data_IF_050109856650
#
_entry.id   IF_050109856650
#
_cell.length_a   1.000
_cell.length_b   1.000
_cell.length_c   1.000
_cell.angle_alpha   90.00
_cell.angle_beta   90.00
_cell.angle_gamma   90.00
#
_symmetry.space_group_name_H-M   'P 1'
#
loop_
_entity.id
_entity.type
_entity.pdbx_description
1 polymer ?
#
# COMPACT_ATOMS: atom_id res chain seq x y z
N UNK A 1 12.92 -27.98 -21.88
CA UNK A 1 12.87 -29.28 -21.84
C UNK A 1 13.55 -30.10 -22.06
N UNK A 2 13.58 -30.80 -20.93
CA UNK A 2 14.70 -31.83 -20.53
C UNK A 2 14.39 -32.72 -21.33
N UNK A 3 15.68 -33.53 -21.92
CA UNK A 3 15.76 -34.75 -22.89
C UNK A 3 16.20 -35.61 -21.72
N UNK A 4 16.12 -37.21 -21.92
CA UNK A 4 16.31 -38.71 -22.07
C UNK A 4 17.99 -38.70 -22.04
N UNK A 5 18.76 -38.75 -21.11
CA UNK A 5 19.97 -39.20 -21.42
C UNK A 5 20.29 -40.10 -22.25
N UNK A 6 19.60 -41.19 -22.17
CA UNK A 6 19.97 -42.83 -22.76
C UNK A 6 19.38 -42.67 -24.48
N UNK A 7 18.11 -42.04 -24.89
CA UNK A 7 17.39 -42.01 -25.80
C UNK A 7 17.41 -40.47 -26.29
N UNK A 8 17.74 -39.55 -26.00
CA UNK A 8 17.52 -38.29 -26.61
C UNK A 8 15.75 -38.20 -26.85
N UNK A 9 14.93 -38.35 -26.58
CA UNK A 9 13.75 -38.46 -26.52
C UNK A 9 12.99 -37.25 -25.22
N UNK A 10 12.45 -36.06 -25.65
CA UNK A 10 11.81 -35.11 -24.51
C UNK A 10 11.12 -36.04 -23.32
N UNK A 11 11.40 -35.52 -21.88
CA UNK A 11 10.64 -36.04 -21.27
C UNK A 11 9.38 -35.50 -20.61
N UNK A 12 8.43 -36.29 -20.36
CA UNK A 12 6.76 -36.01 -19.77
C UNK A 12 6.86 -36.01 -19.01
N UNK A 13 6.30 -35.14 -17.76
CA UNK A 13 5.45 -35.38 -16.89
C UNK A 13 4.40 -36.31 -16.89
N UNK A 14 3.96 -36.97 -16.04
CA UNK A 14 3.11 -38.29 -15.94
C UNK A 14 1.51 -37.18 -15.58
N UNK A 15 0.47 -38.10 -15.40
CA UNK A 15 -1.04 -37.10 -15.65
C UNK A 15 -0.79 -36.15 -14.18
N UNK A 16 -0.17 -36.34 -13.13
CA UNK A 16 -0.18 -35.86 -11.69
C UNK A 16 1.10 -34.97 -11.92
N UNK A 17 1.48 -34.95 -12.70
CA UNK A 17 2.76 -33.53 -12.55
C UNK A 17 4.48 -34.33 -11.59
N UNK A 18 4.01 -35.31 -11.23
CA UNK A 18 4.53 -36.03 -9.70
C UNK A 18 5.86 -36.43 -9.64
N UNK A 19 5.69 -37.00 -11.68
CA UNK A 19 6.83 -38.22 -12.25
C UNK A 19 7.85 -37.36 -13.41
N UNK A 20 8.49 -37.37 -13.43
CA UNK A 20 8.95 -37.38 -14.64
C UNK A 20 9.78 -38.41 -15.55
N UNK A 21 8.91 -39.07 -16.31
CA UNK A 21 9.74 -40.16 -17.00
C UNK A 21 9.64 -40.19 -18.71
N UNK A 22 10.64 -40.95 -19.25
CA UNK A 22 11.02 -41.50 -20.61
C UNK A 22 9.87 -42.07 -21.39
N UNK A 23 9.04 -41.88 -21.74
CA UNK A 23 7.87 -42.54 -22.42
C UNK A 23 8.54 -43.51 -23.33
N UNK A 24 9.94 -43.77 -24.12
CA UNK A 24 10.73 -44.58 -24.79
C UNK A 24 11.57 -45.36 -23.75
N UNK A 25 12.13 -45.71 -23.11
CA UNK A 25 12.81 -46.47 -22.23
C UNK A 25 12.55 -46.51 -20.88
N UNK A 26 11.87 -46.07 -20.45
CA UNK A 26 11.09 -46.00 -19.19
C UNK A 26 12.01 -45.64 -17.88
N UNK A 27 13.25 -44.86 -18.42
CA UNK A 27 14.07 -44.60 -17.48
C UNK A 27 13.24 -42.89 -16.71
N UNK A 28 13.36 -43.28 -15.29
CA UNK A 28 13.44 -42.15 -14.28
C UNK A 28 14.31 -41.65 -13.76
N UNK A 29 15.06 -39.95 -14.64
CA UNK A 29 15.90 -38.93 -14.12
C UNK A 29 15.78 -38.40 -12.65
N UNK A 30 16.50 -39.17 -11.82
CA UNK A 30 16.51 -39.16 -10.60
C UNK A 30 15.79 -38.58 -9.67
N UNK A 31 15.46 -39.29 -8.39
CA UNK A 31 14.34 -38.88 -6.94
C UNK A 31 13.65 -38.25 -7.14
N UNK A 32 12.36 -38.43 -6.52
CA UNK A 32 11.18 -37.72 -5.72
C UNK A 32 11.20 -36.45 -6.38
N UNK A 33 10.58 -35.70 -6.60
CA UNK A 33 10.57 -34.37 -7.04
C UNK A 33 9.81 -34.13 -5.34
N UNK A 34 10.72 -33.74 -4.59
CA UNK A 34 10.05 -32.99 -3.05
C UNK A 34 9.13 -31.80 -3.67
N UNK A 35 7.73 -31.98 -3.53
CA UNK A 35 6.83 -30.28 -3.76
C UNK A 35 7.47 -28.92 -2.57
N UNK A 36 8.54 -28.39 -2.83
CA UNK A 36 9.55 -27.29 -2.99
C UNK A 36 8.02 -26.04 -2.59
N UNK A 37 7.05 -26.52 -2.82
CA UNK A 37 6.30 -25.03 -3.02
C UNK A 37 4.96 -25.38 -2.35
N UNK A 38 4.36 -26.73 -1.94
CA UNK A 38 2.92 -26.63 -1.06
C UNK A 38 3.54 -26.38 0.23
N UNK A 39 2.77 -25.78 1.08
CA UNK A 39 3.14 -25.02 2.05
C UNK A 39 2.99 -25.93 3.40
N UNK A 40 2.04 -26.96 2.76
CA UNK A 40 0.73 -27.49 3.85
C UNK A 40 1.21 -28.23 4.90
N UNK A 41 2.96 -29.32 4.43
CA UNK A 41 3.08 -30.58 4.76
C UNK A 41 4.39 -30.32 6.35
N UNK A 42 4.35 -28.81 6.55
CA UNK A 42 5.57 -28.75 7.96
C UNK A 42 5.14 -27.74 8.56
N UNK A 43 3.78 -26.87 8.66
CA UNK A 43 3.11 -26.10 9.09
C UNK A 43 1.72 -26.12 9.47
N UNK A 44 1.45 -27.13 10.55
CA UNK A 44 0.06 -26.88 11.55
C UNK A 44 0.39 -27.13 13.03
N UNK A 45 -0.85 -26.26 13.58
CA UNK A 45 -0.98 -25.01 14.75
C UNK A 45 -0.44 -26.51 15.75
N UNK A 46 -0.86 -27.74 15.48
CA UNK A 46 -0.39 -28.79 16.46
C UNK A 46 0.65 -29.29 16.64
N UNK A 47 1.68 -29.06 15.52
CA UNK A 47 3.19 -29.56 16.37
C UNK A 47 4.11 -28.89 17.35
N UNK A 48 3.22 -29.32 18.58
CA UNK A 48 4.07 -29.24 20.01
C UNK A 48 5.91 -29.10 19.41
N UNK A 49 6.52 -27.97 19.34
CA UNK A 49 7.60 -28.47 19.09
C UNK A 49 8.30 -28.09 18.06
N UNK A 50 7.61 -27.42 17.33
CA UNK A 50 8.46 -26.93 15.64
C UNK A 50 9.23 -25.62 15.68
N UNK A 51 10.65 -25.53 15.60
CA UNK A 51 11.36 -24.63 15.50
C UNK A 51 10.99 -23.69 13.52
N UNK A 52 9.92 -22.87 13.80
CA UNK A 52 10.01 -22.05 12.46
C UNK A 52 10.92 -20.72 12.79
N UNK A 53 11.57 -21.24 12.42
CA UNK A 53 12.91 -20.98 11.89
C UNK A 53 12.84 -20.78 10.17
N UNK A 54 12.39 -20.65 9.42
CA UNK A 54 12.17 -19.95 7.86
C UNK A 54 11.21 -20.00 7.32
N UNK A 55 10.61 -18.68 7.96
CA UNK A 55 9.14 -18.38 6.80
C UNK A 55 8.83 -16.74 7.59
N UNK A 56 9.55 -16.22 7.52
CA UNK A 56 9.46 -14.66 7.82
C UNK A 56 10.31 -13.94 6.70
N UNK A 57 9.00 -13.53 5.83
CA UNK A 57 8.40 -12.77 5.11
C UNK A 57 10.10 -11.88 4.55
N UNK A 58 10.24 -12.22 2.99
CA UNK A 58 11.54 -11.56 2.79
C UNK A 58 12.06 -10.18 3.11
N UNK A 59 13.28 -10.18 3.80
CA UNK A 59 13.71 -8.47 4.09
C UNK A 59 14.47 -8.59 5.61
N UNK A 60 13.74 -9.53 6.24
CA UNK A 60 15.06 -9.21 7.40
C UNK A 60 16.26 -10.15 7.24
N UNK A 61 17.32 -9.32 7.11
CA UNK A 61 18.44 -9.64 8.05
C UNK A 61 18.89 -9.38 9.19
N UNK A 62 18.34 -10.28 10.25
CA UNK A 62 18.33 -10.90 11.45
C UNK A 62 19.93 -11.28 11.15
N UNK A 63 20.69 -11.39 12.38
CA UNK A 63 21.88 -12.52 12.09
C UNK A 63 21.53 -13.66 11.99
N UNK A 64 21.45 -14.85 10.62
CA UNK A 64 21.19 -16.35 11.50
C UNK A 64 21.82 -16.45 12.24
N UNK A 65 21.45 -17.21 13.30
CA UNK A 65 21.55 -17.74 14.78
C UNK A 65 20.97 -17.72 15.69
N UNK A 66 21.28 -19.20 16.59
CA UNK A 66 20.65 -19.40 17.91
C UNK A 66 21.78 -18.50 18.87
N UNK A 67 20.07 -18.21 19.53
CA UNK A 67 20.51 -17.21 21.19
C UNK A 67 20.69 -18.08 22.28
N UNK A 68 21.30 -17.57 22.88
CA UNK A 68 21.11 -18.27 24.92
C UNK A 68 19.88 -17.83 25.58
N UNK A 69 18.95 -18.37 25.82
CA UNK A 69 18.08 -17.99 26.34
C UNK A 69 18.84 -17.88 27.98
N UNK A 70 18.15 -16.93 28.76
CA UNK A 70 18.98 -16.82 30.33
C UNK A 70 18.70 -17.87 31.24
N UNK A 71 18.11 -18.65 30.80
CA UNK A 71 17.92 -20.23 31.53
C UNK A 71 19.40 -21.15 31.58
N UNK A 72 19.64 -20.82 29.92
CA UNK A 72 20.76 -21.65 29.28
C UNK A 72 22.27 -21.07 29.40
N UNK A 73 22.16 -20.02 30.62
CA UNK A 73 23.35 -19.44 31.32
C UNK A 73 24.23 -19.96 31.75
N UNK A 74 24.99 -20.79 32.07
CA UNK A 74 25.95 -21.68 32.83
C UNK A 74 27.42 -20.91 33.17
N UNK A 75 27.86 -20.42 32.41
CA UNK A 75 29.25 -19.66 32.22
C UNK A 75 29.37 -18.22 32.92
N UNK A 76 29.82 -17.29 33.10
CA UNK A 76 30.54 -15.61 32.66
C UNK A 76 31.00 -15.94 31.40
N UNK A 77 31.30 -16.88 30.43
CA UNK A 77 31.43 -16.63 29.17
C UNK A 77 29.96 -16.37 28.91
N UNK A 78 29.10 -17.16 28.90
CA UNK A 78 27.81 -17.16 28.98
C UNK A 78 26.65 -15.74 28.42
N UNK A 79 27.48 -15.48 29.93
CA UNK A 79 26.97 -14.26 30.22
C UNK A 79 27.06 -13.25 29.24
N UNK A 80 28.49 -12.78 29.08
CA UNK A 80 29.31 -12.11 27.76
C UNK A 80 28.42 -12.21 26.88
N UNK A 81 28.92 -13.20 26.41
CA UNK A 81 27.87 -13.66 24.83
C UNK A 81 26.53 -13.34 24.79
N UNK A 82 25.31 -14.19 25.90
CA UNK A 82 23.76 -13.49 25.80
C UNK A 82 24.34 -11.79 26.21
N UNK A 83 24.64 -11.46 27.17
CA UNK A 83 24.71 -9.86 27.00
C UNK A 83 25.10 -9.09 25.76
N UNK A 84 25.97 -9.59 24.94
CA UNK A 84 26.42 -9.24 23.56
C UNK A 84 25.54 -9.60 22.78
N UNK A 85 24.68 -10.27 22.79
CA UNK A 85 23.71 -10.95 22.05
C UNK A 85 22.49 -10.01 21.84
N UNK A 86 21.99 -9.56 23.40
CA UNK A 86 20.85 -9.00 24.14
C UNK A 86 20.86 -7.41 23.11
N UNK A 87 22.71 -6.69 22.94
CA UNK A 87 23.30 -5.53 22.94
C UNK A 87 22.45 -5.51 21.48
N UNK A 88 23.69 -6.78 20.42
CA UNK A 88 22.78 -6.86 19.60
C UNK A 88 21.47 -6.82 19.06
N UNK A 89 20.69 -7.54 19.60
CA UNK A 89 19.62 -7.42 19.24
C UNK A 89 18.70 -5.94 20.26
N UNK A 90 19.39 -5.11 21.15
CA UNK A 90 18.73 -3.73 21.35
C UNK A 90 19.43 -2.82 20.38
N UNK A 91 20.25 -2.56 19.44
CA UNK A 91 20.17 -2.02 18.09
C UNK A 91 19.44 -2.37 16.96
N UNK A 92 18.01 -3.66 17.50
CA UNK A 92 17.14 -3.91 16.60
C UNK A 92 16.25 -3.08 17.27
N UNK A 93 16.29 -1.81 16.65
CA UNK A 93 14.28 -1.17 16.55
C UNK A 93 13.16 -1.72 17.64
N UNK A 94 13.90 -1.09 18.81
CA UNK A 94 12.95 -1.37 19.93
C UNK A 94 11.66 -0.55 19.96
N UNK A 95 12.15 0.50 19.30
CA UNK A 95 11.14 2.07 18.99
C UNK A 95 10.23 1.42 17.94
N UNK A 96 10.52 0.79 17.23
CA UNK A 96 10.03 0.25 15.82
C UNK A 96 8.37 -0.87 16.47
N UNK A 97 9.17 -1.98 17.19
CA UNK A 97 8.54 -2.87 17.92
C UNK A 97 7.41 -2.04 18.82
N UNK A 98 8.03 -1.14 19.11
CA UNK A 98 6.92 -0.77 20.39
C UNK A 98 6.09 0.08 19.69
N UNK A 99 6.02 0.53 18.56
CA UNK A 99 4.97 1.38 17.82
C UNK A 99 4.23 0.20 16.70
N UNK A 100 4.40 -0.94 16.89
CA UNK A 100 3.77 -1.84 16.29
C UNK A 100 2.53 -2.11 17.53
N UNK A 101 3.24 -2.61 18.58
CA UNK A 101 2.66 -2.82 19.76
C UNK A 101 1.47 -1.36 20.21
N UNK A 102 1.51 -0.54 19.91
CA UNK A 102 0.76 1.04 19.53
C UNK A 102 -0.64 0.30 18.63
N UNK A 103 0.42 -0.19 17.28
CA UNK A 103 -0.97 -0.46 16.26
C UNK A 103 -1.48 -1.38 16.74
N UNK A 104 -1.06 -2.66 17.24
CA UNK A 104 -1.86 -3.86 17.52
C UNK A 104 -3.10 -3.19 18.52
N UNK A 105 -3.03 -2.26 19.06
CA UNK A 105 -3.77 -1.62 20.21
C UNK A 105 -4.68 -1.33 19.58
N UNK A 106 -5.16 -0.63 18.23
CA UNK A 106 -5.97 -0.32 17.94
C UNK A 106 -7.16 -1.41 16.81
N UNK A 107 -6.64 -2.47 17.11
CA UNK A 107 -7.30 -3.71 16.69
C UNK A 107 -8.08 -3.49 14.80
N UNK A 108 -6.90 -2.95 13.91
CA UNK A 108 -7.39 -2.42 12.58
C UNK A 108 -7.08 -3.60 11.50
N UNK A 109 -7.02 -4.70 12.59
CA UNK A 109 -6.99 -6.38 11.30
C UNK A 109 -5.50 -6.33 10.89
N UNK A 110 -5.08 -7.63 10.50
CA UNK A 110 -3.87 -8.10 10.16
C UNK A 110 -3.48 -7.38 8.56
N UNK A 111 -4.13 -6.94 7.74
CA UNK A 111 -3.49 -6.89 6.82
C UNK A 111 -2.70 -4.95 7.09
N UNK A 112 -3.60 -4.82 7.76
CA UNK A 112 -3.24 -3.44 8.87
C UNK A 112 -1.62 -3.37 9.09
N UNK A 113 -1.85 -4.12 10.25
CA UNK A 113 -0.71 -4.76 11.25
C UNK A 113 0.64 -5.10 10.08
N UNK A 114 0.93 -6.05 8.80
CA UNK A 114 1.19 -6.35 8.11
C UNK A 114 2.19 -5.60 7.28
N UNK A 115 0.80 -4.20 6.28
CA UNK A 115 1.16 -2.80 5.97
C UNK A 115 2.57 -2.24 6.51
N UNK A 116 1.99 -1.84 8.07
CA UNK A 116 2.85 -0.83 9.14
C UNK A 116 3.57 -1.41 9.40
N UNK A 117 3.81 -2.92 9.36
CA UNK A 117 5.31 -3.37 9.71
C UNK A 117 6.08 -3.71 8.51
N UNK A 118 5.66 -3.96 7.58
CA UNK A 118 6.10 -3.57 6.02
C UNK A 118 7.38 -2.42 6.40
N UNK A 119 6.51 -1.60 6.63
CA UNK A 119 6.97 0.18 6.43
C UNK A 119 7.43 0.46 7.16
N UNK A 120 7.48 0.32 8.84
CA UNK A 120 8.48 0.26 9.72
C UNK A 120 9.67 -0.04 9.57
N UNK A 121 10.19 -1.21 9.35
CA UNK A 121 10.79 -1.94 8.50
C UNK A 121 11.99 -1.58 7.81
N UNK A 122 11.06 -1.05 7.50
CA UNK A 122 11.65 -0.08 5.91
C UNK A 122 12.40 1.40 6.19
N UNK A 123 11.79 1.82 6.83
CA UNK A 123 11.93 3.27 7.58
C UNK A 123 12.81 3.78 8.52
N UNK A 124 12.43 2.78 9.69
CA UNK A 124 13.30 2.63 10.58
C UNK A 124 14.95 2.21 11.00
N UNK A 125 14.89 1.19 10.16
CA UNK A 125 15.86 -0.09 10.34
C UNK A 125 17.00 0.77 9.58
N UNK A 126 18.33 0.52 10.27
CA UNK A 126 19.38 1.03 9.70
C UNK A 126 19.66 0.20 8.69
N UNK A 127 20.40 1.48 7.24
CA UNK A 127 20.70 0.92 5.88
C UNK A 127 22.32 0.81 6.02
N UNK A 128 22.96 0.19 5.29
CA UNK A 128 24.49 -0.21 5.35
C UNK A 128 24.84 1.36 4.67
N UNK A 129 23.92 2.13 3.59
CA UNK A 129 24.74 3.35 2.99
C UNK A 129 23.84 4.73 3.40
N UNK A 130 23.48 4.78 4.99
CA UNK A 130 22.88 5.62 6.18
C UNK A 130 23.49 7.40 5.72
N UNK A 131 24.90 7.09 5.00
CA UNK A 131 25.56 8.38 4.68
C UNK A 131 24.51 8.94 3.60
N UNK A 132 23.89 8.50 2.53
CA UNK A 132 23.20 8.38 1.34
C UNK A 132 22.15 8.89 1.74
N UNK A 133 21.59 8.63 2.51
CA UNK A 133 20.06 8.15 2.79
C UNK A 133 19.64 9.29 3.72
N UNK A 134 20.68 9.94 4.52
CA UNK A 134 20.58 11.11 5.95
C UNK A 134 19.69 10.21 6.80
N UNK A 135 19.83 10.71 7.82
CA UNK A 135 19.39 10.10 9.66
C UNK A 135 18.18 9.80 9.43
N UNK A 136 17.93 8.16 9.86
CA UNK A 136 17.05 7.68 10.59
C UNK A 136 15.80 8.64 11.04
N UNK A 137 14.34 8.14 10.64
CA UNK A 137 13.42 9.01 11.18
C UNK A 137 13.53 9.39 12.96
N UNK A 138 13.89 8.14 13.55
CA UNK A 138 14.28 9.01 14.97
C UNK A 138 15.63 9.79 15.24
N UNK A 139 16.34 10.15 14.00
CA UNK A 139 16.94 11.43 14.40
C UNK A 139 16.05 12.41 14.08
N UNK A 140 15.16 12.38 12.85
CA UNK A 140 14.18 13.40 12.12
C UNK A 140 13.30 13.72 13.06
N UNK A 141 12.96 12.70 14.59
CA UNK A 141 11.63 13.20 15.61
C UNK A 141 12.46 13.89 16.28
N UNK A 142 13.66 14.41 15.92
CA UNK A 142 14.07 15.82 17.31
C UNK A 142 13.44 16.90 17.86
N UNK A 143 12.20 17.17 17.28
CA UNK A 143 11.50 18.63 16.97
C UNK A 143 10.46 17.58 17.80
N UNK A 144 10.07 16.76 18.36
CA UNK A 144 9.64 15.30 19.16
C UNK A 144 10.65 15.45 20.97
N UNK A 145 11.48 15.75 20.96
CA UNK A 145 12.39 15.49 22.25
C UNK A 145 11.73 16.35 23.41
N UNK A 146 10.69 16.83 23.24
CA UNK A 146 10.47 17.09 24.80
C UNK A 146 9.18 16.41 24.75
N UNK A 147 9.02 15.56 24.15
CA UNK A 147 7.45 14.60 24.78
C UNK A 147 7.91 13.52 24.81
N UNK A 148 6.74 12.64 25.77
CA UNK A 148 7.25 11.28 26.15
C UNK A 148 7.57 10.06 24.75
N UNK A 149 8.12 9.56 25.12
CA UNK A 149 7.95 7.92 24.63
C UNK A 149 7.07 7.84 23.74
N UNK A 150 5.98 7.26 24.52
CA UNK A 150 4.73 6.99 23.93
C UNK A 150 4.06 7.98 22.74
N UNK A 151 3.82 8.82 23.14
CA UNK A 151 3.33 10.08 22.21
C UNK A 151 4.20 9.95 21.07
N UNK A 152 5.77 9.69 20.61
CA UNK A 152 6.23 10.03 19.58
C UNK A 152 6.45 8.23 19.13
N UNK A 153 5.98 7.48 19.77
CA UNK A 153 5.43 5.88 19.37
C UNK A 153 4.20 6.32 18.56
N UNK A 154 3.16 6.76 18.87
CA UNK A 154 1.78 7.17 18.48
C UNK A 154 1.61 8.29 17.08
N UNK A 155 2.55 9.17 17.22
CA UNK A 155 2.72 9.89 16.11
C UNK A 155 3.52 9.18 15.17
N UNK A 156 4.14 8.34 15.39
CA UNK A 156 4.85 7.57 14.14
C UNK A 156 3.80 6.59 13.36
N UNK A 157 2.66 5.89 14.30
CA UNK A 157 1.68 4.91 14.20
C UNK A 157 0.82 5.52 13.51
N UNK A 158 0.61 6.75 13.60
CA UNK A 158 -0.59 7.58 12.71
C UNK A 158 0.09 8.01 11.53
N UNK A 159 1.20 8.62 11.51
CA UNK A 159 2.21 8.86 9.59
C UNK A 159 2.51 7.53 9.16
N UNK A 160 2.87 6.10 10.01
CA UNK A 160 2.96 5.60 8.95
C UNK A 160 1.44 4.51 8.10
N UNK A 161 0.75 4.98 8.98
CA UNK A 161 -0.64 4.51 8.67
C UNK A 161 -0.88 5.23 7.29
N UNK A 162 -0.92 6.52 7.26
CA UNK A 162 -0.87 7.59 6.19
C UNK A 162 0.07 7.47 5.39
N UNK A 163 1.11 6.80 5.49
CA UNK A 163 2.41 6.16 4.58
C UNK A 163 1.37 5.07 3.27
N UNK A 164 1.27 4.20 4.17
CA UNK A 164 0.30 2.99 3.89
C UNK A 164 -0.65 3.15 2.66
N UNK A 165 -1.85 4.17 3.20
CA UNK A 165 -3.23 4.53 2.84
C UNK A 165 -2.24 5.00 0.94
N UNK A 166 -0.83 5.74 1.63
CA UNK A 166 -0.48 6.83 0.56
C UNK A 166 -0.01 5.69 -0.82
N UNK A 167 0.48 4.94 -0.47
CA UNK A 167 1.24 3.79 -1.12
C UNK A 167 0.08 2.31 -1.41
N UNK A 168 -0.98 2.98 -0.98
CA UNK A 168 -2.09 2.22 -1.40
C UNK A 168 -2.25 0.24 -0.70
N UNK A 169 -1.51 0.33 0.46
CA UNK A 169 -1.51 -1.08 1.12
C UNK A 169 -2.40 -1.15 1.94
N UNK A 170 -2.97 -0.56 2.44
CA UNK A 170 -4.78 -0.08 3.23
C UNK A 170 -5.39 1.19 2.44
N UNK A 171 -6.48 1.12 2.84
CA UNK A 171 -7.54 1.92 2.53
C UNK A 171 -7.20 2.94 3.53
N UNK A 172 -7.83 4.17 3.46
CA UNK A 172 -7.29 5.60 4.46
C UNK A 172 -8.55 5.60 5.39
N UNK A 173 -7.24 5.72 6.50
CA UNK A 173 -7.88 5.41 8.10
C UNK A 173 -8.80 6.92 8.30
N UNK A 174 -9.63 7.12 9.26
CA UNK A 174 -9.82 7.73 10.39
C UNK A 174 -8.35 8.30 11.33
N UNK A 175 -8.05 9.48 10.84
CA UNK A 175 -6.53 9.67 11.38
C UNK A 175 -7.06 10.56 12.34
N UNK A 176 -8.24 11.54 12.09
CA UNK A 176 -8.78 12.48 12.82
C UNK A 176 -9.52 12.15 14.63
N UNK A 177 -10.19 11.13 14.42
CA UNK A 177 -10.20 10.44 15.41
C UNK A 177 -8.93 9.95 16.26
N UNK A 178 -8.39 9.08 15.31
CA UNK A 178 -6.46 8.68 16.35
C UNK A 178 -6.29 10.08 17.02
N UNK A 179 -6.19 10.86 16.66
CA UNK A 179 -5.17 12.16 16.50
C UNK A 179 -5.80 13.26 17.85
N UNK A 180 -7.65 12.75 17.52
CA UNK A 180 -8.14 12.97 19.08
C UNK A 180 -8.31 12.42 20.38
N UNK A 181 -9.00 11.13 20.32
CA UNK A 181 -8.34 9.89 20.88
C UNK A 181 -7.20 9.79 21.74
N UNK A 182 -5.66 9.67 21.37
CA UNK A 182 -4.52 9.52 21.39
C UNK A 182 -4.25 11.37 22.03
N UNK A 183 -4.58 12.35 21.87
CA UNK A 183 -4.64 13.36 22.34
C UNK A 183 -2.87 13.95 21.11
N UNK A 184 -3.02 13.47 20.31
CA UNK A 184 -2.37 14.26 19.60
C UNK A 184 -1.60 15.41 18.56
N UNK A 185 -1.27 16.24 18.49
CA UNK A 185 -1.21 17.27 17.81
C UNK A 185 -1.15 16.91 16.08
N UNK A 186 -2.12 17.25 15.39
CA UNK A 186 -2.06 16.91 13.95
C UNK A 186 -0.61 17.93 13.08
N UNK A 187 0.02 19.02 13.39
CA UNK A 187 1.18 18.95 12.78
C UNK A 187 2.70 18.88 13.38
N UNK A 188 2.60 17.47 14.39
CA UNK A 188 3.69 16.68 14.73
C UNK A 188 3.12 15.40 13.46
N UNK A 189 1.99 15.07 13.60
CA UNK A 189 1.98 13.49 12.62
C UNK A 189 2.12 14.31 11.33
N UNK A 190 1.39 15.50 10.80
CA UNK A 190 2.34 15.89 9.41
C UNK A 190 3.48 15.98 9.17
N UNK A 191 4.75 16.64 10.05
CA UNK A 191 5.84 16.94 9.95
C UNK A 191 6.90 15.37 10.04
N UNK A 192 5.95 14.30 11.18
CA UNK A 192 6.46 13.00 11.10
C UNK A 192 6.66 12.39 9.45
N UNK A 193 5.15 12.67 8.95
CA UNK A 193 4.95 11.83 7.81
C UNK A 193 6.00 12.66 6.64
N UNK A 194 5.89 13.79 6.81
CA UNK A 194 7.20 14.77 5.64
C UNK A 194 8.22 13.81 5.54
N UNK A 195 8.72 13.83 6.97
CA UNK A 195 10.22 13.23 6.98
C UNK A 195 10.17 11.46 6.96
N UNK A 196 9.29 10.78 7.22
CA UNK A 196 9.27 9.32 6.49
C UNK A 196 8.78 9.11 4.89
N UNK A 197 8.48 10.17 4.12
CA UNK A 197 8.30 9.91 3.05
C UNK A 197 9.90 10.51 1.86
N UNK A 198 10.32 11.61 2.74
CA UNK A 198 11.56 12.37 2.23
C UNK A 198 12.19 11.17 2.70
N UNK A 199 12.27 10.61 3.55
CA UNK A 199 13.70 9.07 3.60
C UNK A 199 13.35 8.30 2.78
N UNK A 200 11.87 7.58 2.55
CA UNK A 200 11.16 6.85 1.35
C UNK A 200 11.76 7.16 0.09
N UNK A 201 11.72 8.27 -0.29
CA UNK A 201 11.84 8.76 -1.60
C UNK A 201 13.73 8.52 -1.43
N UNK A 202 14.04 9.00 -0.66
CA UNK A 202 15.83 8.84 -0.62
C UNK A 202 15.86 7.57 -0.59
N UNK A 203 15.37 6.53 0.08
CA UNK A 203 16.05 4.90 -0.35
C UNK A 203 15.88 4.70 -1.82
N UNK A 204 14.52 4.89 -2.71
CA UNK A 204 14.18 4.96 -3.63
C UNK A 204 15.07 4.88 -4.58
N UNK A 205 15.39 6.74 -4.65
CA UNK A 205 16.35 6.84 -5.55
C UNK A 205 17.97 6.44 -5.48
N UNK A 206 17.93 6.02 -4.40
CA UNK A 206 19.45 4.93 -4.48
C UNK A 206 19.49 3.61 -4.49
N UNK A 207 18.16 2.93 -4.48
CA UNK A 207 18.61 1.54 -4.94
C UNK A 207 18.07 0.85 -3.68
N UNK A 208 18.08 1.46 -2.52
CA UNK A 208 18.00 0.74 -1.38
C UNK A 208 16.84 -0.30 -1.04
N UNK A 209 15.94 0.70 -1.43
CA UNK A 209 14.39 0.18 -1.03
C UNK A 209 13.62 0.14 -2.47
N UNK A 210 12.87 -0.89 -2.80
CA UNK A 210 11.50 -1.01 -3.95
C UNK A 210 10.04 -0.73 -3.11
N UNK A 211 9.86 0.39 -3.16
CA UNK A 211 8.50 0.39 -2.38
C UNK A 211 7.53 0.81 -3.70
N UNK A 212 6.40 0.18 -4.24
CA UNK A 212 5.85 -0.09 -5.05
C UNK A 212 4.10 0.43 -4.88
N UNK A 213 4.11 1.59 -4.98
CA UNK A 213 2.33 1.88 -5.01
C UNK A 213 1.43 0.42 -5.42
N UNK A 214 0.89 -0.53 -4.56
CA UNK A 214 -0.03 -1.00 -5.20
C UNK A 214 -1.02 -0.68 -6.41
N UNK A 215 -1.45 -1.69 -6.79
CA UNK A 215 -2.22 -1.42 -7.84
C UNK A 215 -3.61 -1.93 -7.22
N UNK A 216 -4.32 -0.98 -6.14
CA UNK A 216 -5.60 -1.45 -5.51
C UNK A 216 -6.74 -0.52 -6.44
N UNK A 217 -7.17 -1.77 -7.18
CA UNK A 217 -7.90 -1.13 -8.56
C UNK A 217 -9.25 0.34 -7.94
N UNK A 218 -9.90 0.31 -6.74
CA UNK A 218 -10.52 0.86 -5.79
C UNK A 218 -9.83 2.28 -5.22
N UNK A 219 -8.72 2.09 -4.72
CA UNK A 219 -7.81 3.26 -4.17
C UNK A 219 -7.40 4.22 -4.98
N UNK A 220 -6.84 3.28 -6.38
CA UNK A 220 -6.70 4.23 -7.77
C UNK A 220 -7.48 5.01 -8.33
N UNK A 221 -8.97 4.33 -8.34
CA UNK A 221 -10.03 4.99 -8.57
C UNK A 221 -10.31 6.15 -8.16
N UNK A 222 -10.49 6.32 -6.66
CA UNK A 222 -10.79 7.12 -6.04
C UNK A 222 -9.77 8.43 -6.05
N UNK A 223 -8.58 8.04 -6.14
CA UNK A 223 -7.54 8.82 -5.98
C UNK A 223 -7.82 9.72 -6.95
N UNK A 224 -8.06 8.98 -8.14
CA UNK A 224 -7.98 9.74 -9.50
C UNK A 224 -9.16 10.62 -9.85
N UNK A 225 -10.53 10.38 -9.15
CA UNK A 225 -11.54 10.97 -9.05
C UNK A 225 -11.00 12.52 -8.24
N UNK A 226 -10.56 12.12 -6.81
CA UNK A 226 -10.07 13.31 -6.35
C UNK A 226 -9.42 14.51 -7.14
N UNK A 227 -8.02 14.08 -7.71
CA UNK A 227 -7.19 14.59 -8.86
C UNK A 227 -8.25 15.05 -9.78
N UNK A 228 -9.17 14.47 -10.76
CA UNK A 228 -9.95 15.23 -11.37
C UNK A 228 -10.70 16.62 -10.91
N UNK A 229 -11.66 16.16 -9.52
CA UNK A 229 -12.72 16.89 -9.26
C UNK A 229 -11.51 18.39 -9.19
N UNK A 230 -10.15 17.92 -8.21
CA UNK A 230 -9.56 18.98 -8.23
C UNK A 230 -8.92 20.31 -9.06
N UNK A 231 -8.88 19.08 -10.43
CA UNK A 231 -8.49 20.12 -11.93
C UNK A 231 -8.91 20.42 -12.47
N UNK A 232 -10.49 20.44 -11.75
CA UNK A 232 -11.93 20.93 -12.65
C UNK A 232 -12.15 22.42 -11.77
N UNK A 233 -11.89 21.72 -10.40
CA UNK A 233 -12.16 23.22 -9.98
C UNK A 233 -10.76 24.08 -9.56
N UNK A 234 -9.80 24.02 -10.01
CA UNK A 234 -8.92 24.61 -10.58
C UNK A 234 -9.01 25.07 -11.80
N UNK A 235 -9.36 24.61 -12.96
CA UNK A 235 -9.97 25.43 -13.79
C UNK A 235 -10.48 26.21 -14.28
N UNK A 236 -12.29 25.22 -13.21
CA UNK A 236 -13.25 26.69 -13.18
C UNK A 236 -13.01 27.73 -12.36
N UNK A 237 -12.04 27.86 -11.82
CA UNK A 237 -11.38 29.22 -10.87
C UNK A 237 -11.27 30.39 -11.62
N UNK A 238 -9.66 29.34 -12.41
CA UNK A 238 -9.27 29.84 -13.58
C UNK A 238 -9.52 30.81 -14.69
N UNK A 239 -10.99 30.21 -14.93
CA UNK A 239 -11.80 30.75 -16.00
C UNK A 239 -12.64 31.75 -15.54
N UNK A 240 -12.46 32.13 -14.63
CA UNK A 240 -12.82 34.06 -13.53
C UNK A 240 -14.19 33.25 -13.32
N UNK A 241 -14.86 31.99 -12.65
CA UNK A 241 -15.58 31.96 -12.25
C UNK A 241 -15.88 32.38 -10.80
N UNK A 242 -17.28 32.22 -10.36
CA UNK A 242 -17.28 33.00 -8.73
C UNK A 242 -17.31 31.56 -7.96
N UNK A 243 -16.50 32.01 -7.01
CA UNK A 243 -16.27 30.98 -5.67
C UNK A 243 -17.49 29.73 -5.72
N UNK A 244 -18.39 30.49 -5.01
CA UNK A 244 -19.57 29.61 -4.20
C UNK A 244 -20.32 29.08 -5.71
N UNK A 245 -20.47 29.38 -7.38
CA UNK A 245 -20.47 28.76 -8.38
C UNK A 245 -19.37 27.30 -8.38
N UNK A 246 -18.34 27.59 -8.70
CA UNK A 246 -17.18 26.61 -8.07
C UNK A 246 -17.83 25.52 -7.38
N UNK A 247 -18.33 26.30 -6.01
CA UNK A 247 -18.28 24.73 -5.20
C UNK A 247 -19.70 24.43 -5.04
N UNK A 248 -20.84 25.19 -5.66
CA UNK A 248 -22.44 24.45 -6.51
C UNK A 248 -21.66 23.05 -8.08
N UNK A 249 -21.10 23.67 -8.63
CA UNK A 249 -20.56 22.62 -9.23
C UNK A 249 -19.87 21.65 -9.05
N UNK A 250 -18.76 21.57 -8.17
CA UNK A 250 -17.94 20.84 -7.84
C UNK A 250 -18.70 19.62 -7.01
N UNK A 251 -19.52 20.53 -5.99
CA UNK A 251 -21.10 19.31 -5.01
C UNK A 251 -21.64 18.55 -5.92
N UNK A 252 -21.96 19.14 -6.95
CA UNK A 252 -23.10 17.94 -7.85
C UNK A 252 -22.36 17.42 -8.63
N UNK A 253 -20.92 17.40 -8.60
CA UNK A 253 -20.27 16.78 -9.66
C UNK A 253 -20.15 15.35 -8.41
N UNK A 254 -19.54 16.19 -7.48
CA UNK A 254 -19.52 15.01 -6.03
C UNK A 254 -20.98 13.81 -6.17
N UNK A 255 -22.02 14.90 -5.93
CA UNK A 255 -23.04 14.04 -5.59
C UNK A 255 -23.43 12.98 -6.45
N UNK A 256 -23.99 13.86 -8.04
CA UNK A 256 -23.29 12.04 -9.06
C UNK A 256 -22.96 10.97 -8.93
N UNK A 257 -21.54 11.61 -8.59
CA UNK A 257 -20.49 10.40 -8.59
C UNK A 257 -21.05 9.32 -7.47
N UNK A 258 -21.33 10.23 -6.00
CA UNK A 258 -22.21 9.24 -5.24
C UNK A 258 -23.30 8.36 -5.64
N UNK A 259 -24.23 8.84 -6.03
CA UNK A 259 -25.18 8.18 -6.44
C UNK A 259 -25.02 7.18 -7.89
N UNK A 260 -24.37 7.33 -8.66
CA UNK A 260 -23.55 5.89 -9.42
C UNK A 260 -22.95 5.25 -8.57
N UNK A 261 -22.33 5.06 -7.36
CA UNK A 261 -21.77 4.38 -6.21
C UNK A 261 -19.93 4.66 -6.52
N UNK A 262 -19.69 5.47 -7.01
CA UNK A 262 -18.27 5.93 -7.30
C UNK A 262 -17.75 6.74 -6.20
N UNK A 263 -16.17 6.27 -6.04
CA UNK A 263 -15.52 5.25 -6.98
C UNK A 263 -15.69 3.42 -6.20
N UNK A 264 -15.95 2.59 -7.30
CA UNK A 264 -16.17 1.19 -7.13
C UNK A 264 -15.57 0.34 -7.49
N UNK A 265 -14.90 -1.09 -7.29
CA UNK A 265 -14.32 -1.93 -8.04
C UNK A 265 -15.33 -2.75 -9.07
N UNK A 266 -16.27 -2.63 -8.33
CA UNK A 266 -17.61 -3.57 -8.88
C UNK A 266 -18.80 -3.42 -9.77
N UNK A 267 -18.24 -2.01 -9.52
CA UNK A 267 -19.58 -1.02 -9.74
C UNK A 267 -19.86 -0.89 -11.56
N UNK A 268 -21.48 -0.37 -11.49
CA UNK A 268 -21.42 -0.04 -13.33
C UNK A 268 -20.45 0.07 -13.85
N UNK A 269 -20.09 1.29 -13.75
CA UNK A 269 -19.10 1.88 -14.28
C UNK A 269 -17.79 1.78 -14.34
N UNK A 270 -17.38 0.46 -13.29
CA UNK A 270 -16.04 0.28 -13.03
C UNK A 270 -14.57 -0.01 -14.47
N UNK A 271 -15.56 -0.76 -15.49
CA UNK A 271 -15.01 -0.80 -16.42
C UNK A 271 -14.47 0.53 -17.37
N UNK A 272 -14.90 1.82 -16.59
CA UNK A 272 -14.77 3.27 -17.57
C UNK A 272 -14.46 3.50 -16.86
N UNK A 273 -13.16 4.67 -17.59
CA UNK A 273 -12.35 5.25 -17.04
C UNK A 273 -12.87 6.57 -16.32
N UNK A 274 -12.20 6.28 -14.93
CA UNK A 274 -13.00 7.51 -14.10
C UNK A 274 -12.71 9.22 -14.44
N UNK A 275 -11.67 9.41 -14.97
CA UNK A 275 -11.38 10.65 -15.56
C UNK A 275 -12.39 10.94 -16.50
N UNK A 276 -13.01 10.05 -17.75
CA UNK A 276 -13.61 9.80 -18.55
C UNK A 276 -14.93 10.23 -17.78
N UNK A 277 -15.07 9.49 -17.14
CA UNK A 277 -16.44 9.67 -15.98
C UNK A 277 -16.32 10.43 -15.21
N UNK A 278 -15.62 10.91 -14.65
CA UNK A 278 -15.64 12.27 -13.90
C UNK A 278 -15.63 13.64 -14.85
N UNK A 279 -15.26 13.33 -16.02
CA UNK A 279 -15.58 14.68 -17.24
C UNK A 279 -17.13 14.85 -17.89
N UNK A 280 -17.72 13.48 -17.81
CA UNK A 280 -18.96 13.54 -18.32
C UNK A 280 -20.24 13.74 -17.39
N UNK A 281 -19.70 13.56 -16.25
CA UNK A 281 -20.33 14.29 -14.96
C UNK A 281 -20.34 15.48 -14.94
N UNK A 282 -19.28 16.30 -14.54
CA UNK A 282 -18.81 17.51 -14.46
C UNK A 282 -19.59 18.12 -15.81
N UNK A 283 -19.49 17.76 -16.91
CA UNK A 283 -20.10 18.40 -18.13
C UNK A 283 -21.63 18.65 -17.57
N UNK A 284 -22.30 16.90 -17.07
CA UNK A 284 -23.73 16.72 -16.67
C UNK A 284 -24.34 17.96 -15.54
N UNK A 285 -23.42 18.02 -14.83
CA UNK A 285 -23.74 19.08 -13.86
C UNK A 285 -23.80 20.43 -14.23
N UNK A 286 -22.44 20.87 -14.54
CA UNK A 286 -22.35 22.44 -15.37
C UNK A 286 -24.18 22.67 -16.36
N UNK A 287 -24.40 21.79 -16.83
CA UNK A 287 -25.60 22.01 -18.18
C UNK A 287 -27.14 21.77 -16.77
N UNK A 288 -27.19 21.00 -16.15
CA UNK A 288 -28.35 21.54 -15.04
C UNK A 288 -28.15 22.34 -14.26
N UNK A 289 -26.90 22.89 -14.26
CA UNK A 289 -27.13 24.47 -12.84
C UNK A 289 -27.10 25.22 -14.09
N UNK A 290 -27.37 25.27 -14.90
CA UNK A 290 -27.40 26.33 -16.50
C UNK A 290 -26.10 27.37 -16.52
N UNK A 291 -25.23 27.11 -16.46
CA UNK A 291 -23.20 27.67 -16.83
C UNK A 291 -23.36 27.51 -18.34
N UNK A 292 -23.57 28.26 -19.04
CA UNK A 292 -22.86 28.15 -20.55
C UNK A 292 -21.55 28.64 -20.77
N UNK A 293 -20.86 28.01 -21.70
CA UNK A 293 -19.48 28.00 -22.20
C UNK A 293 -18.88 27.54 -21.81
N UNK A 294 -19.17 26.83 -20.12
CA UNK A 294 -17.98 25.91 -19.32
C UNK A 294 -18.08 24.25 -19.66
N UNK A 295 -18.92 24.03 -20.15
CA UNK A 295 -18.89 22.77 -20.78
C UNK A 295 -17.79 21.60 -21.50
N UNK A 296 -17.33 22.89 -22.53
CA UNK A 296 -16.53 22.64 -23.29
C UNK A 296 -14.95 22.23 -22.91
N UNK A 297 -14.69 23.35 -21.35
CA UNK A 297 -13.52 23.65 -21.01
C UNK A 297 -12.78 22.29 -20.21
N UNK A 298 -14.32 21.49 -19.61
CA UNK A 298 -13.86 20.39 -18.41
C UNK A 298 -13.17 18.69 -19.13
N UNK A 299 -12.52 19.30 -20.42
CA UNK A 299 -11.92 18.47 -21.71
C UNK A 299 -10.62 18.70 -21.46
N UNK A 300 -10.52 20.19 -21.46
CA UNK A 300 -8.94 20.26 -21.68
C UNK A 300 -8.48 20.69 -20.21
N UNK A 301 -9.41 20.68 -19.01
CA UNK A 301 -9.10 20.82 -17.91
C UNK A 301 -8.44 19.40 -17.10
N UNK A 302 -8.89 18.48 -17.60
CA UNK A 302 -8.36 16.77 -17.82
C UNK A 302 -7.86 16.35 -18.77
N UNK A 303 -7.18 17.35 -19.57
CA UNK A 303 -5.94 16.62 -20.49
C UNK A 303 -6.74 16.00 -21.24
N UNK A 304 -7.94 16.08 -22.08
CA UNK A 304 -8.53 14.88 -22.78
C UNK A 304 -9.44 15.37 -23.70
N UNK A 305 -10.01 14.66 -24.88
CA UNK A 305 -10.14 15.56 -26.41
C UNK A 305 -11.96 15.56 -25.98
N UNK A 306 -12.49 16.17 -26.13
CA UNK A 306 -14.25 16.61 -26.32
C UNK A 306 -14.75 16.05 -27.17
N UNK A 307 -14.29 15.72 -28.06
CA UNK A 307 -14.78 14.49 -29.14
C UNK A 307 -14.56 12.48 -28.48
N UNK A 308 -13.98 12.32 -27.49
CA UNK A 308 -13.89 11.25 -27.09
C UNK A 308 -14.64 11.45 -25.93
N UNK A 309 -14.87 12.73 -24.77
CA UNK A 309 -15.98 12.48 -23.63
C UNK A 309 -16.88 12.30 -24.05
N UNK A 310 -17.26 13.03 -25.92
CA UNK A 310 -18.92 13.17 -26.33
C UNK A 310 -19.17 11.49 -27.23
N UNK A 311 -18.09 11.12 -27.61
CA UNK A 311 -18.46 9.73 -27.73
C UNK A 311 -18.94 8.68 -26.81
N UNK A 312 -18.06 8.72 -25.80
CA UNK A 312 -18.19 7.92 -24.67
C UNK A 312 -19.52 8.55 -23.97
N UNK A 313 -20.26 9.69 -23.54
CA UNK A 313 -21.20 10.16 -23.17
C UNK A 313 -22.47 9.84 -23.94
N UNK A 314 -22.37 9.92 -25.24
CA UNK A 314 -23.49 9.20 -25.94
C UNK A 314 -23.73 7.32 -25.43
N UNK A 315 -22.91 6.32 -25.35
CA UNK A 315 -22.61 4.83 -24.91
C UNK A 315 -23.07 5.29 -23.77
N UNK A 316 -23.09 5.74 -22.75
CA UNK A 316 -23.19 5.54 -21.05
C UNK A 316 -24.71 6.74 -21.09
N UNK A 317 -25.25 7.33 -21.65
CA UNK A 317 -26.26 7.73 -21.95
C UNK A 317 -27.62 7.19 -20.84
N UNK A 318 -27.60 6.05 -21.36
CA UNK A 318 -28.89 5.85 -20.95
C UNK A 318 -28.83 4.88 -19.94
N UNK A 319 -28.07 4.70 -19.45
CA UNK A 319 -27.50 4.03 -18.04
C UNK A 319 -27.81 5.39 -16.81
N UNK A 320 -26.75 6.43 -17.22
CA UNK A 320 -27.05 7.56 -16.59
C UNK A 320 -28.26 8.43 -16.57
N UNK A 321 -29.29 8.73 -17.26
CA UNK A 321 -30.20 8.87 -17.58
C UNK A 321 -31.56 7.93 -16.49
N UNK A 322 -30.98 6.77 -16.64
CA UNK A 322 -31.74 6.23 -15.57
C UNK A 322 -31.62 6.40 -14.08
N UNK A 323 -30.43 6.19 -13.72
CA UNK A 323 -29.57 6.68 -12.41
C UNK A 323 -29.84 7.98 -12.09
N UNK A 324 -29.50 9.07 -12.64
CA UNK A 324 -29.84 10.33 -12.27
C UNK A 324 -30.84 10.89 -13.12
N UNK A 325 -31.64 10.41 -13.94
CA UNK A 325 -32.69 11.45 -14.54
C UNK A 325 -32.46 12.36 -16.00
N UNK A 326 -32.82 12.59 -16.61
CA UNK A 326 -32.56 13.01 -18.38
C UNK A 326 -32.38 14.32 -18.12
N UNK A 327 -31.73 14.54 -18.94
CA UNK A 327 -30.99 16.07 -19.11
C UNK A 327 -31.89 16.77 -20.07
N UNK A 328 -32.72 17.69 -19.82
CA UNK A 328 -33.86 18.83 -20.52
C UNK A 328 -32.72 19.42 -21.85
#
# INVERSE_FOLDING_TARGET
MRKCENCNQPITKDVNGEIEECLNCGLIPLGELLDTDDPGHTKGEEAIGSITQQGKIGGRKGPQGSTIAGKDVKSKQDRKIARSQRWNCHERNRFADECLCQLRALNLGKVVEDAASYLLACTMVECKSEEKVKPLPRNQLRFLADVDLTYRQRVVVVAILRVAAKFHYIHAVNEKAMIEEWGLKRRHVHKCLSNLLARISRMQTNGLMHLRKRNDPFLTRDEKLSNCISQIKAGLLDSGMERDDVMRIVRQTINFMRELGEPSKDGIFANTRIDTLCAIIARRAIEILGFKGYKGLVATWLDMSAGGITGRAKEIKETLDDILGPID
#
